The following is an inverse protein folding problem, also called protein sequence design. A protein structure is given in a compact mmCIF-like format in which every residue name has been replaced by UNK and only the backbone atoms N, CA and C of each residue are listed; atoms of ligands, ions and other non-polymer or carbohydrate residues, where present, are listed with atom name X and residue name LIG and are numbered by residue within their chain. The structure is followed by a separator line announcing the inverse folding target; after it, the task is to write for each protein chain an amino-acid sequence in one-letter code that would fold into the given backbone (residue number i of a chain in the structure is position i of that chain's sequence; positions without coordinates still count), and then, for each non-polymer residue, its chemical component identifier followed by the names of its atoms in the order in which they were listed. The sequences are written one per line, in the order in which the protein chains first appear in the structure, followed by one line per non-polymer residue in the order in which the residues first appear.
data_IF_892739741878
#
_entry.id   IF_892739741878
#
_cell.length_a   1.000
_cell.length_b   1.000
_cell.length_c   1.000
_cell.angle_alpha   90.00
_cell.angle_beta   90.00
_cell.angle_gamma   90.00
#
_symmetry.space_group_name_H-M   'P 1'
#
loop_
_entity.id
_entity.type
_entity.pdbx_description
1 polymer ?
#
# COMPACT_ATOMS: atom_id res chain seq x y z
N UNK A 1 13.53 -0.18 -4.49
CA UNK A 1 14.09 -1.07 -5.61
C UNK A 1 12.39 -1.47 -6.80
N UNK A 2 11.46 -1.32 -6.39
CA UNK A 2 10.44 -1.49 -7.38
C UNK A 2 10.09 -0.69 -8.01
N UNK A 3 10.02 0.22 -7.85
CA UNK A 3 9.66 1.41 -8.32
C UNK A 3 10.54 1.99 -9.71
N UNK A 4 12.40 1.36 -9.62
CA UNK A 4 13.01 1.83 -10.64
C UNK A 4 12.73 0.90 -11.90
N UNK A 5 12.41 -0.41 -11.23
CA UNK A 5 12.15 -1.88 -12.30
C UNK A 5 10.52 -1.45 -13.03
N UNK A 6 9.71 -0.48 -12.39
CA UNK A 6 8.97 -0.14 -12.84
C UNK A 6 8.64 0.99 -13.76
N UNK A 7 10.17 2.03 -13.59
CA UNK A 7 9.93 3.22 -14.42
C UNK A 7 10.57 2.51 -15.94
N UNK A 8 11.97 1.38 -15.33
CA UNK A 8 12.27 0.62 -16.81
C UNK A 8 11.04 0.04 -17.93
N UNK A 9 10.10 -0.64 -17.12
CA UNK A 9 8.86 -1.02 -17.76
C UNK A 9 7.95 0.02 -18.71
N UNK A 10 7.95 1.04 -18.42
CA UNK A 10 7.49 2.33 -18.59
C UNK A 10 7.85 2.54 -19.81
N UNK A 11 9.66 2.74 -19.98
CA UNK A 11 10.51 3.14 -21.37
C UNK A 11 10.46 2.22 -22.16
N UNK A 12 10.08 0.84 -21.85
CA UNK A 12 9.96 0.08 -22.90
C UNK A 12 9.00 0.20 -24.52
N UNK A 13 8.20 1.01 -23.83
CA UNK A 13 6.75 1.66 -25.28
C UNK A 13 8.02 3.10 -25.91
N UNK A 14 9.34 3.22 -25.35
CA UNK A 14 10.23 4.38 -25.83
C UNK A 14 10.17 5.52 -24.55
N UNK A 15 11.39 6.51 -25.77
CA UNK A 15 12.17 7.18 -24.40
C UNK A 15 10.82 8.43 -24.00
N UNK A 16 11.05 9.04 -23.07
CA UNK A 16 10.04 9.51 -22.42
C UNK A 16 10.56 10.84 -21.49
N UNK A 17 10.42 11.85 -20.65
CA UNK A 17 10.45 12.81 -20.16
C UNK A 17 10.13 12.23 -18.60
N UNK A 18 10.62 12.67 -17.82
CA UNK A 18 10.41 12.56 -16.07
C UNK A 18 8.64 12.53 -15.92
N UNK A 19 8.20 13.83 -16.30
CA UNK A 19 6.81 14.13 -16.30
C UNK A 19 6.40 13.09 -16.97
N UNK A 20 6.45 12.20 -17.84
CA UNK A 20 5.77 11.47 -19.07
C UNK A 20 5.46 10.20 -18.17
N UNK A 21 6.79 9.47 -17.62
CA UNK A 21 7.12 9.03 -16.54
C UNK A 21 6.20 8.69 -15.52
N UNK A 22 5.98 9.76 -14.91
CA UNK A 22 5.41 10.09 -13.70
C UNK A 22 3.82 9.61 -13.89
N UNK A 23 3.50 10.20 -14.99
CA UNK A 23 1.90 10.30 -15.54
C UNK A 23 1.90 8.49 -15.86
N UNK A 24 2.84 8.11 -16.70
CA UNK A 24 1.99 6.23 -17.08
C UNK A 24 2.27 5.59 -16.08
N UNK A 25 2.67 5.67 -14.67
CA UNK A 25 3.27 5.18 -13.68
C UNK A 25 1.54 5.22 -12.91
N UNK A 26 1.02 6.36 -12.70
CA UNK A 26 -0.33 6.50 -11.95
C UNK A 26 -1.18 6.19 -12.68
N UNK A 27 -1.15 6.03 -14.24
CA UNK A 27 -2.45 5.58 -15.01
C UNK A 27 -1.81 4.12 -14.81
N UNK A 28 -1.06 3.77 -14.87
CA UNK A 28 -1.23 1.94 -14.85
C UNK A 28 -1.44 1.28 -13.16
N UNK A 29 -1.13 2.34 -12.37
CA UNK A 29 -1.17 1.80 -10.99
C UNK A 29 -2.54 2.77 -10.39
N UNK A 30 -3.17 3.09 -10.35
CA UNK A 30 -4.45 3.90 -9.70
C UNK A 30 -4.67 3.97 -8.33
N UNK A 31 -4.65 2.58 -8.20
CA UNK A 31 -4.82 2.24 -6.71
C UNK A 31 -3.47 2.09 -5.40
N UNK A 32 -2.73 3.24 -6.22
CA UNK A 32 -1.92 3.22 -5.32
C UNK A 32 -1.05 4.15 -5.42
N UNK A 33 -0.56 5.40 -3.88
CA UNK A 33 -0.62 6.33 -3.76
C UNK A 33 0.20 7.08 -5.07
N UNK A 34 -0.58 7.95 -5.89
CA UNK A 34 0.52 9.11 -6.89
C UNK A 34 1.80 9.19 -6.27
N UNK A 35 2.67 9.10 -7.42
CA UNK A 35 4.24 9.17 -6.86
C UNK A 35 4.66 11.13 -6.79
N UNK A 36 5.34 11.24 -6.15
CA UNK A 36 6.13 12.44 -6.10
C UNK A 36 7.30 12.86 -7.49
N UNK A 37 6.58 13.96 -7.76
CA UNK A 37 7.89 14.37 -9.06
C UNK A 37 9.59 14.13 -8.34
N UNK A 38 9.79 14.05 -7.59
CA UNK A 38 11.21 14.47 -6.54
C UNK A 38 11.36 12.91 -6.52
N UNK A 39 10.66 11.63 -6.35
CA UNK A 39 10.88 10.58 -6.18
C UNK A 39 11.19 9.44 -8.08
N UNK A 40 10.48 10.26 -8.59
CA UNK A 40 10.50 9.92 -10.00
C UNK A 40 12.08 10.24 -10.54
N UNK A 41 12.25 11.59 -10.31
CA UNK A 41 14.13 12.18 -10.65
C UNK A 41 15.03 11.66 -9.85
N UNK A 42 14.84 11.09 -8.70
CA UNK A 42 15.88 10.77 -7.63
C UNK A 42 16.07 9.15 -8.13
N UNK A 43 14.97 7.91 -8.82
CA UNK A 43 15.11 6.89 -8.99
C UNK A 43 15.69 6.66 -10.37
N UNK A 44 15.41 8.26 -11.66
CA UNK A 44 16.11 8.11 -12.64
C UNK A 44 17.40 8.66 -12.59
N UNK A 45 17.77 9.47 -11.56
CA UNK A 45 18.97 9.27 -11.45
C UNK A 45 20.02 8.20 -11.37
N UNK A 46 19.72 7.49 -10.53
CA UNK A 46 19.81 6.34 -9.52
C UNK A 46 19.97 5.39 -10.97
N UNK A 47 19.24 5.19 -11.68
CA UNK A 47 19.32 4.27 -13.16
C UNK A 47 20.19 4.55 -14.08
N UNK A 48 20.27 6.04 -14.67
CA UNK A 48 21.28 6.58 -14.65
C UNK A 48 22.79 6.59 -14.71
N UNK A 49 23.36 7.03 -13.09
CA UNK A 49 24.45 5.85 -12.46
C UNK A 49 24.78 4.78 -12.22
N UNK A 50 23.71 4.02 -12.70
CA UNK A 50 23.61 2.29 -13.26
C UNK A 50 24.04 1.87 -14.57
N UNK A 51 23.65 2.86 -15.31
CA UNK A 51 23.57 2.39 -16.77
C UNK A 51 21.86 1.53 -17.38
N UNK A 52 21.44 2.04 -16.24
CA UNK A 52 20.03 0.88 -17.18
C UNK A 52 19.68 1.70 -17.51
N UNK A 53 19.41 3.50 -17.91
CA UNK A 53 18.98 4.41 -18.66
C UNK A 53 19.94 5.30 -18.99
N UNK A 54 20.01 6.04 -20.47
CA UNK A 54 20.70 7.08 -20.62
C UNK A 54 19.56 8.32 -21.27
N UNK A 55 20.34 9.81 -20.54
CA UNK A 55 19.86 10.94 -21.49
C UNK A 55 19.96 11.38 -22.86
N UNK A 56 19.13 11.14 -24.09
CA UNK A 56 19.54 10.95 -25.07
C UNK A 56 18.98 12.44 -26.15
N UNK A 57 18.19 13.21 -24.53
CA UNK A 57 17.98 14.57 -25.39
C UNK A 57 17.93 15.21 -23.75
N UNK A 58 18.71 16.50 -23.95
CA UNK A 58 18.43 17.67 -22.95
C UNK A 58 17.70 19.12 -23.33
N UNK A 59 16.81 19.52 -23.36
CA UNK A 59 16.56 20.90 -23.92
C UNK A 59 16.71 21.98 -23.26
N UNK A 60 16.46 23.34 -22.92
CA UNK A 60 16.66 24.22 -22.30
C UNK A 60 15.90 25.43 -22.67
N UNK A 61 14.61 25.45 -23.33
CA UNK A 61 13.84 26.74 -23.38
C UNK A 61 12.94 27.47 -22.59
N UNK A 62 13.66 28.51 -22.28
CA UNK A 62 13.11 29.39 -21.18
C UNK A 62 12.42 28.56 -19.74
N UNK A 63 12.37 27.67 -19.18
CA UNK A 63 12.16 27.20 -17.87
C UNK A 63 13.18 25.94 -17.47
N UNK A 64 13.11 25.21 -16.37
CA UNK A 64 13.54 24.12 -15.75
C UNK A 64 14.34 22.78 -16.86
N UNK A 65 15.76 22.52 -16.71
CA UNK A 65 16.02 21.68 -17.69
C UNK A 65 14.98 20.33 -17.70
N UNK A 66 14.42 19.79 -19.45
CA UNK A 66 13.96 18.34 -19.63
C UNK A 66 14.88 17.44 -20.06
N UNK A 67 14.52 16.46 -19.67
CA UNK A 67 15.77 14.98 -20.11
C UNK A 67 14.70 14.41 -20.69
N UNK A 68 15.27 14.10 -21.81
CA UNK A 68 14.49 12.80 -22.44
C UNK A 68 15.21 11.48 -21.50
N UNK A 69 15.28 10.16 -21.43
CA UNK A 69 15.49 9.19 -21.01
C UNK A 69 14.96 7.94 -21.82
N UNK A 70 15.76 7.19 -22.41
CA UNK A 70 15.99 6.11 -22.67
C UNK A 70 16.19 4.97 -22.08
N UNK A 71 15.83 3.67 -22.51
CA UNK A 71 16.47 2.26 -21.14
C UNK A 71 17.45 1.82 -22.43
N UNK A 72 18.26 1.53 -21.92
CA UNK A 72 19.78 0.46 -22.33
C UNK A 72 19.30 -0.82 -22.46
N UNK A 73 20.52 -1.36 -23.02
CA UNK A 73 20.13 -2.54 -23.23
C UNK A 73 20.52 -3.42 -21.64
N UNK A 74 21.29 -2.62 -21.55
CA UNK A 74 21.40 -3.42 -19.43
C UNK A 74 20.34 -3.61 -18.98
N UNK A 75 19.64 -1.97 -19.45
CA UNK A 75 17.81 -1.73 -18.37
C UNK A 75 17.33 -2.84 -19.14
N UNK A 76 17.30 -3.29 -20.14
CA UNK A 76 16.32 -4.28 -20.73
C UNK A 76 16.60 -5.18 -19.98
N UNK A 77 17.66 -6.10 -19.86
CA UNK A 77 18.07 -7.02 -19.53
C UNK A 77 17.93 -7.46 -17.51
N UNK A 78 17.80 -6.10 -16.93
CA UNK A 78 17.62 -5.86 -15.85
C UNK A 78 16.14 -6.20 -15.86
N UNK A 79 15.53 -5.56 -16.10
CA UNK A 79 13.85 -5.64 -16.26
C UNK A 79 13.53 -7.42 -16.90
N UNK A 80 14.06 -7.11 -17.47
CA UNK A 80 13.64 -8.97 -17.63
C UNK A 80 14.07 -10.01 -16.49
N UNK A 81 14.93 -9.93 -16.10
CA UNK A 81 15.46 -10.61 -14.79
C UNK A 81 14.29 -10.11 -13.46
N UNK A 82 14.21 -9.10 -13.83
CA UNK A 82 13.05 -9.12 -12.39
C UNK A 82 11.68 -9.53 -12.77
N UNK A 83 11.06 -9.62 -14.06
CA UNK A 83 9.61 -9.56 -14.57
C UNK A 83 9.83 -11.39 -14.44
N UNK A 84 11.11 -12.03 -14.70
CA UNK A 84 11.07 -13.62 -14.55
C UNK A 84 11.37 -13.98 -13.31
N UNK A 85 11.28 -13.09 -11.87
CA UNK A 85 11.71 -13.37 -10.82
C UNK A 85 10.05 -13.64 -10.03
N UNK A 86 10.19 -14.41 -9.16
CA UNK A 86 9.31 -14.93 -8.22
C UNK A 86 9.06 -14.27 -7.47
N UNK A 87 7.76 -13.35 -6.61
CA UNK A 87 8.25 -13.10 -4.95
C UNK A 87 7.48 -13.58 -3.98
N UNK A 88 8.19 -14.01 -3.36
CA UNK A 88 7.99 -14.66 -1.67
C UNK A 88 6.36 -13.89 -1.18
N UNK A 89 5.99 -15.04 -0.89
CA UNK A 89 4.83 -14.53 0.10
C UNK A 89 5.13 -13.72 1.17
N UNK A 90 4.66 -12.60 1.29
CA UNK A 90 5.16 -11.28 2.72
C UNK A 90 4.40 -12.09 3.70
N UNK A 91 5.99 -12.58 4.82
CA UNK A 91 5.15 -12.75 6.37
C UNK A 91 4.81 -10.98 6.58
N UNK A 92 3.23 -10.51 6.52
CA UNK A 92 3.01 -9.36 7.31
C UNK A 92 3.08 -9.40 8.92
N UNK A 93 4.56 -8.42 8.78
CA UNK A 93 4.39 -7.91 10.00
C UNK A 93 3.81 -6.96 10.07
N UNK A 94 3.36 -6.74 11.80
CA UNK A 94 2.17 -6.04 12.13
C UNK A 94 2.42 -4.78 11.92
N UNK A 95 1.47 -4.19 11.09
CA UNK A 95 1.21 -3.28 10.58
C UNK A 95 0.44 -2.29 11.71
N UNK A 96 0.54 -1.30 11.06
CA UNK A 96 -0.09 0.24 11.83
C UNK A 96 -1.68 -0.20 13.25
N UNK A 97 -2.31 -0.87 11.78
CA UNK A 97 -3.61 -0.99 12.68
C UNK A 97 -3.53 -2.26 13.35
N UNK A 98 -2.63 -3.09 12.83
CA UNK A 98 -2.24 -4.29 14.35
C UNK A 98 -1.75 -3.82 15.28
N UNK A 99 -0.41 -2.88 15.30
CA UNK A 99 0.26 -2.19 16.23
C UNK A 99 -0.96 -1.76 17.39
N UNK A 100 -1.70 -0.32 16.49
CA UNK A 100 -2.95 -0.03 17.19
C UNK A 100 -3.66 -0.61 18.06
N UNK A 101 -4.47 -1.70 17.67
CA UNK A 101 -5.50 -2.65 18.00
C UNK A 101 -4.61 -3.24 19.52
N UNK A 102 -3.52 -3.51 19.01
CA UNK A 102 -3.14 -4.45 20.27
C UNK A 102 -2.71 -3.55 21.50
N UNK A 103 -1.78 -2.69 21.01
CA UNK A 103 -1.48 -0.96 22.22
C UNK A 103 -2.97 -0.82 22.70
N UNK A 104 -4.18 -0.59 21.97
CA UNK A 104 -5.53 -0.47 23.07
C UNK A 104 -5.90 -1.06 23.86
N UNK A 105 -5.63 -2.11 23.27
CA UNK A 105 -6.18 -3.34 24.23
C UNK A 105 -5.30 -3.61 25.71
N UNK A 106 -4.18 -3.03 25.50
CA UNK A 106 -3.12 -3.10 26.73
C UNK A 106 -3.42 -2.05 27.45
N UNK A 107 -3.33 -0.93 27.24
CA UNK A 107 -3.82 -0.02 27.31
C UNK A 107 -4.95 0.46 28.24
N UNK A 108 -5.76 -0.39 27.90
CA UNK A 108 -7.26 -0.21 28.42
C UNK A 108 -8.36 1.17 27.87
N UNK A 109 -7.44 1.37 26.50
CA UNK A 109 -8.39 2.82 25.35
C UNK A 109 -9.22 1.45 24.61
N UNK A 110 -10.33 2.51 23.94
CA UNK A 110 -11.36 1.76 23.50
C UNK A 110 -10.59 1.33 21.86
N UNK A 111 -10.28 -0.17 21.88
CA UNK A 111 -9.94 -0.41 20.71
C UNK A 111 -11.27 -0.94 19.77
N UNK A 112 -12.65 -1.66 20.73
CA UNK A 112 -13.62 -1.61 19.77
C UNK A 112 -14.25 -0.68 19.19
N UNK A 113 -14.18 0.77 19.58
CA UNK A 113 -14.61 2.19 18.56
C UNK A 113 -13.48 2.42 17.45
N UNK A 114 -12.35 2.12 17.90
CA UNK A 114 -10.91 2.46 16.87
C UNK A 114 -10.95 1.71 15.57
N UNK A 115 -11.41 -0.10 16.01
CA UNK A 115 -11.75 -1.13 14.60
C UNK A 115 -12.99 -0.66 14.03
N UNK A 116 -13.99 -0.06 14.62
CA UNK A 116 -15.45 0.29 14.20
C UNK A 116 -14.80 1.85 13.21
N UNK A 117 -14.60 2.60 13.27
CA UNK A 117 -13.78 3.54 12.75
C UNK A 117 -13.23 3.44 11.68
N UNK A 118 -12.05 2.08 12.07
CA UNK A 118 -11.50 1.86 10.84
C UNK A 118 -11.77 1.26 9.95
N UNK A 119 -12.90 0.44 10.14
CA UNK A 119 -14.09 -0.51 8.91
C UNK A 119 -14.55 0.69 8.05
N UNK A 120 -15.20 1.63 8.86
CA UNK A 120 -15.70 2.96 7.69
C UNK A 120 -14.55 3.40 7.16
N UNK A 121 -13.56 3.67 7.59
CA UNK A 121 -12.71 3.80 6.53
C UNK A 121 -12.12 3.20 5.17
N UNK A 122 -12.19 1.66 5.55
CA UNK A 122 -12.07 0.67 4.61
C UNK A 122 -13.08 1.08 3.50
N UNK A 123 -14.04 0.52 3.99
CA UNK A 123 -15.35 0.41 3.15
C UNK A 123 -15.55 1.61 2.28
N UNK A 124 -15.00 2.77 2.63
CA UNK A 124 -14.78 4.07 2.05
C UNK A 124 -14.26 3.72 0.52
N UNK A 125 -12.57 3.51 1.05
CA UNK A 125 -11.82 2.47 0.25
C UNK A 125 -12.13 1.85 -0.77
N UNK A 126 -13.07 0.79 -0.21
CA UNK A 126 -13.65 -0.07 -1.04
C UNK A 126 -14.52 0.68 -2.15
N UNK A 127 -15.39 1.59 -2.17
CA UNK A 127 -16.12 1.92 -3.00
C UNK A 127 -15.65 2.66 -4.18
N UNK A 128 -14.70 3.47 -3.27
CA UNK A 128 -13.70 4.41 -4.37
C UNK A 128 -13.30 3.57 -5.93
N UNK A 129 -12.24 2.77 -4.84
CA UNK A 129 -11.52 1.16 -6.06
C UNK A 129 -12.53 0.71 -6.77
N UNK A 130 -13.44 0.33 -6.09
CA UNK A 130 -14.85 -0.24 -7.40
C UNK A 130 -15.76 0.84 -8.35
N UNK A 131 -15.55 1.58 -7.92
CA UNK A 131 -15.85 2.88 -8.69
C UNK A 131 -14.57 3.47 -10.04
N UNK A 132 -13.17 3.05 -9.69
CA UNK A 132 -12.65 3.54 -10.24
C UNK A 132 -11.95 1.89 -11.64
N UNK A 133 -12.41 0.62 -10.63
CA UNK A 133 -12.39 -0.59 -11.35
C UNK A 133 -13.36 -0.34 -13.01
N UNK A 134 -14.76 0.26 -12.19
CA UNK A 134 -15.36 0.12 -13.62
C UNK A 134 -14.99 1.15 -14.89
N UNK A 135 -14.17 2.35 -14.34
CA UNK A 135 -13.51 3.31 -15.25
C UNK A 135 -12.22 2.69 -16.03
N UNK A 136 -11.89 1.38 -15.13
CA UNK A 136 -10.52 1.12 -15.85
C UNK A 136 -10.62 0.54 -17.50
N UNK A 137 -9.46 1.25 -18.03
CA UNK A 137 -9.78 0.79 -19.51
C UNK A 137 -8.43 -0.13 -19.70
N UNK A 138 -7.95 -0.64 -19.11
CA UNK A 138 -6.57 -1.25 -19.32
C UNK A 138 -6.39 -2.18 -18.56
N UNK A 139 -6.56 -3.99 -18.62
CA UNK A 139 -6.02 -5.01 -18.03
C UNK A 139 -5.01 -4.71 -16.99
N UNK A 140 -3.75 -3.49 -17.29
CA UNK A 140 -3.20 -3.52 -15.92
C UNK A 140 -3.58 -2.71 -14.95
N UNK A 141 -4.25 -1.66 -15.24
CA UNK A 141 -4.77 -1.07 -14.45
C UNK A 141 -6.09 -1.23 -13.52
N UNK A 142 -6.79 -2.96 -14.12
CA UNK A 142 -8.31 -3.44 -13.67
C UNK A 142 -7.13 -4.59 -12.48
N UNK A 143 -5.85 -5.10 -13.18
CA UNK A 143 -5.52 -6.17 -12.08
C UNK A 143 -4.95 -5.79 -10.90
N UNK A 144 -4.33 -4.18 -11.27
CA UNK A 144 -3.61 -3.50 -10.04
C UNK A 144 -4.93 -3.14 -8.79
N UNK A 145 -6.11 -2.87 -9.32
CA UNK A 145 -7.32 -2.72 -8.27
C UNK A 145 -7.81 -3.55 -7.76
N UNK A 146 -8.18 -4.33 -8.88
CA UNK A 146 -8.73 -6.49 -8.10
C UNK A 146 -7.65 -6.69 -6.83
N UNK A 147 -6.14 -6.24 -7.09
CA UNK A 147 -5.97 -7.17 -6.07
C UNK A 147 -5.50 -6.22 -4.87
N UNK A 148 -5.84 -4.52 -4.82
CA UNK A 148 -6.20 -3.68 -3.77
C UNK A 148 -7.39 -4.36 -2.82
N UNK A 149 -9.01 -4.22 -3.66
CA UNK A 149 -9.82 -4.47 -3.67
C UNK A 149 -9.75 -5.97 -2.91
N UNK A 150 -9.34 -6.82 -3.53
CA UNK A 150 -9.01 -8.23 -2.59
C UNK A 150 -7.98 -7.96 -1.06
N UNK A 151 -7.38 -7.05 -1.27
CA UNK A 151 -6.64 -7.00 0.03
C UNK A 151 -7.33 -5.88 1.06
N UNK A 152 -8.52 -5.45 0.88
CA UNK A 152 -8.94 -4.36 1.64
C UNK A 152 -9.91 -5.64 1.98
N UNK A 153 -10.71 -6.55 1.21
CA UNK A 153 -11.59 -7.41 1.93
C UNK A 153 -11.24 -8.63 2.35
N UNK A 154 -10.05 -9.01 2.93
CA UNK A 154 -8.88 -9.57 4.05
C UNK A 154 -9.18 -8.70 4.91
N UNK A 155 -9.05 -7.20 5.18
CA UNK A 155 -8.36 -6.47 6.03
C UNK A 155 -9.84 -6.03 6.81
N UNK A 156 -10.98 -5.85 5.78
CA UNK A 156 -12.37 -5.90 6.87
C UNK A 156 -13.08 -7.45 7.25
N UNK A 157 -12.45 -8.55 6.85
CA UNK A 157 -13.23 -9.46 7.74
C UNK A 157 -12.02 -9.52 8.85
N UNK A 158 -10.34 -9.24 9.03
CA UNK A 158 -9.80 -9.33 9.94
C UNK A 158 -10.18 -8.51 11.22
N UNK A 159 -11.14 -7.31 10.57
CA UNK A 159 -11.53 -5.98 11.36
C UNK A 159 -13.05 -6.17 11.89
N UNK A 160 -13.61 -7.60 11.55
CA UNK A 160 -14.49 -7.92 12.41
C UNK A 160 -13.93 -8.70 13.33
N UNK A 161 -13.21 -9.80 12.54
CA UNK A 161 -12.66 -10.61 13.58
C UNK A 161 -12.24 -10.07 15.15
N UNK A 162 -11.25 -9.43 14.57
CA UNK A 162 -11.02 -8.42 15.65
C UNK A 162 -11.75 -8.01 16.87
N UNK A 163 -12.84 -7.31 16.05
CA UNK A 163 -13.80 -6.82 17.36
C UNK A 163 -14.86 -7.75 17.79
N UNK A 164 -15.01 -8.55 17.17
CA UNK A 164 -15.63 -9.71 17.86
C UNK A 164 -14.97 -10.33 19.19
N UNK A 165 -13.31 -10.47 18.96
CA UNK A 165 -12.47 -11.17 19.83
C UNK A 165 -12.27 -9.62 21.38
N UNK A 166 -12.01 -8.31 21.04
CA UNK A 166 -12.59 -7.47 21.45
C UNK A 166 -13.91 -7.29 22.90
N UNK A 167 -15.04 -7.55 22.27
CA UNK A 167 -15.68 -7.51 23.03
C UNK A 167 -15.78 -8.89 23.53
N UNK A 168 -15.35 -10.10 23.14
CA UNK A 168 -15.75 -11.63 24.26
C UNK A 168 -14.48 -11.17 25.56
N UNK A 169 -13.17 -10.42 25.08
CA UNK A 169 -12.25 -10.22 26.20
C UNK A 169 -12.93 -9.29 27.21
N UNK A 170 -13.48 -8.30 26.60
CA UNK A 170 -14.48 -7.06 27.49
C UNK A 170 -15.37 -7.90 28.77
N UNK A 171 -16.21 -9.11 28.19
CA UNK A 171 -17.41 -9.80 28.62
C UNK A 171 -16.40 -10.57 29.79
N UNK A 172 -15.86 -11.01 29.59
CA UNK A 172 -15.13 -12.08 30.19
C UNK A 172 -14.36 -11.32 31.35
N UNK A 173 -13.51 -10.34 31.24
CA UNK A 173 -12.94 -9.38 32.15
C UNK A 173 -14.29 -8.64 33.42
N UNK A 174 -15.35 -8.59 32.71
CA UNK A 174 -16.68 -7.82 33.65
C UNK A 174 -16.77 -9.38 34.67
N UNK A 175 -16.86 -10.38 34.02
CA UNK A 175 -17.96 -11.70 34.83
C UNK A 175 -16.61 -11.91 35.94
N UNK A 176 -15.02 -12.13 35.21
CA UNK A 176 -14.68 -12.09 36.62
C UNK A 176 -14.42 -10.97 37.73
N UNK A 177 -14.50 -9.83 37.53
CA UNK A 177 -14.15 -9.14 38.39
C UNK A 177 -15.44 -8.82 39.27
N UNK A 178 -16.97 -9.22 38.68
CA UNK A 178 -18.34 -9.17 39.54
C UNK A 178 -18.06 -10.26 40.56
N UNK A 179 -17.08 -11.62 39.94
CA UNK A 179 -17.86 -12.77 40.87
C UNK A 179 -16.66 -12.35 42.18
N UNK A 180 -15.53 -11.82 42.29
CA UNK A 180 -14.59 -11.63 42.98
C UNK A 180 -15.38 -10.62 44.43
N UNK A 181 -16.12 -9.48 43.91
CA UNK A 181 -16.50 -8.44 44.69
C UNK A 181 -17.85 -9.62 45.20
N UNK A 182 -18.40 -10.54 44.72
CA UNK A 182 -19.23 -11.08 45.05
C UNK A 182 -18.72 -12.26 46.63
N UNK A 183 -17.78 -12.24 46.25
CA UNK A 183 -16.69 -13.73 47.43
C UNK A 183 -16.38 -12.45 48.16
N UNK A 184 -15.89 -11.63 48.47
CA UNK A 184 -15.42 -10.41 49.76
C UNK A 184 -16.09 -10.34 50.31
N UNK A 185 -17.85 -9.94 50.28
CA UNK A 185 -18.75 -9.84 50.96
C UNK A 185 -19.76 -11.00 51.69
N UNK A 186 -18.98 -12.15 51.15
CA UNK A 186 -19.27 -13.49 51.65
C UNK A 186 -18.65 -14.12 52.80
N UNK A 187 -17.01 -13.68 52.92
CA UNK A 187 -16.50 -13.77 53.87
C UNK A 187 -16.39 -13.21 55.47
N UNK A 188 -17.10 -11.85 55.29
CA UNK A 188 -17.12 -10.83 56.01
C UNK A 188 -18.47 -10.69 57.34
N UNK A 189 -19.01 -12.12 56.89
CA UNK A 189 -20.25 -12.21 58.25
C UNK A 189 -20.52 -13.21 59.14
#
# INVERSE_FOLDING_TARGET
MALGDVLLGVLVDGPAHGYDLKHAHDERFPASRALAYGQVYATLARLQEAGLVEVIETSQAAGPERRVYALTDIGAERLNSWLGTTEEPGTYTADELVRKTVTALHSGHDADGFLHQQREVHLSAMRRLTQELREADSAGAQIAIDHALAHLDAELRWLEDARARVRTARSGSRSARAKDVTSDHASAG
#
